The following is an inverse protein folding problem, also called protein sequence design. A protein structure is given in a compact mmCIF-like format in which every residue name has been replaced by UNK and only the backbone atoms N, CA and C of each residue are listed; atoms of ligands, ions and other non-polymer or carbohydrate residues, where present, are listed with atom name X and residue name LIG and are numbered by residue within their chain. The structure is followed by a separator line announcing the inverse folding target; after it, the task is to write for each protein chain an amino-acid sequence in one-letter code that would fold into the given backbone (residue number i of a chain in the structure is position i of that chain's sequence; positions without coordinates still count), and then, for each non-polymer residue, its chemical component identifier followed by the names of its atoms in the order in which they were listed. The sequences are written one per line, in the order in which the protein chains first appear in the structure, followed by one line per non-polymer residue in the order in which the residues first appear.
data_IF_015490894398
#
_entry.id   IF_015490894398
#
_cell.length_a   1.000
_cell.length_b   1.000
_cell.length_c   1.000
_cell.angle_alpha   90.00
_cell.angle_beta   90.00
_cell.angle_gamma   90.00
#
_symmetry.space_group_name_H-M   'P 1'
#
loop_
_entity.id
_entity.type
_entity.pdbx_description
1 polymer ?
#
# COMPACT_ATOMS: atom_id res chain seq x y z
N UNK A 1 1.99 -7.30 32.94
CA UNK A 1 2.76 -6.11 32.49
C UNK A 1 3.62 -6.66 31.93
N UNK A 2 4.30 -7.84 32.56
CA UNK A 2 6.21 -8.53 31.84
C UNK A 2 6.04 -8.98 30.52
N UNK A 3 4.17 -9.15 29.93
CA UNK A 3 3.62 -9.58 28.73
C UNK A 3 4.35 -8.60 27.70
N UNK A 4 4.06 -7.25 27.99
CA UNK A 4 3.99 -5.98 27.05
C UNK A 4 5.58 -5.87 27.05
N UNK A 5 6.10 -5.69 27.98
CA UNK A 5 7.76 -5.33 28.07
C UNK A 5 8.52 -6.48 27.53
N UNK A 6 8.06 -7.68 26.98
CA UNK A 6 8.41 -8.71 25.82
C UNK A 6 8.56 -8.40 24.73
N UNK A 7 7.17 -8.09 24.13
CA UNK A 7 6.81 -7.58 23.04
C UNK A 7 8.12 -6.35 22.28
N UNK A 8 7.86 -5.69 23.35
CA UNK A 8 8.62 -4.09 23.13
C UNK A 8 10.60 -4.34 23.20
N UNK A 9 10.78 -5.50 23.85
CA UNK A 9 11.72 -6.11 24.11
C UNK A 9 12.23 -6.65 23.10
N UNK A 10 11.29 -7.89 22.42
CA UNK A 10 11.38 -8.18 20.77
C UNK A 10 11.64 -7.45 20.13
N UNK A 11 10.96 -6.40 19.81
CA UNK A 11 10.90 -5.16 18.53
C UNK A 11 12.05 -4.36 18.35
N UNK A 12 12.92 -4.12 19.96
CA UNK A 12 13.97 -3.77 20.13
C UNK A 12 15.04 -4.62 19.64
N UNK A 13 15.07 -5.95 20.23
CA UNK A 13 15.63 -6.74 19.62
C UNK A 13 16.00 -6.89 17.60
N UNK A 14 14.44 -6.91 17.40
CA UNK A 14 14.65 -7.08 15.94
C UNK A 14 15.22 -5.65 15.31
N UNK A 15 15.52 -4.85 15.86
CA UNK A 15 15.71 -3.97 15.20
C UNK A 15 17.09 -3.31 15.72
N UNK A 16 17.41 -4.16 17.00
CA UNK A 16 18.77 -4.23 17.26
C UNK A 16 20.02 -4.84 16.19
N UNK A 17 18.76 -6.46 16.06
CA UNK A 17 20.33 -7.46 15.10
C UNK A 17 19.99 -7.18 13.54
N UNK A 18 19.06 -6.06 13.14
CA UNK A 18 19.13 -5.56 11.87
C UNK A 18 20.19 -4.37 11.67
N UNK A 19 20.34 -3.54 12.63
CA UNK A 19 21.32 -2.74 12.42
C UNK A 19 22.88 -3.09 12.94
N UNK A 20 23.02 -4.85 13.06
CA UNK A 20 24.40 -5.16 13.27
C UNK A 20 24.71 -5.39 11.99
N UNK A 21 24.04 -6.58 11.49
CA UNK A 21 24.17 -7.11 10.28
C UNK A 21 24.30 -5.69 9.07
N UNK A 22 23.86 -4.73 9.29
CA UNK A 22 24.10 -3.81 7.91
C UNK A 22 25.03 -2.87 8.39
N UNK A 23 25.97 -2.64 9.58
CA UNK A 23 27.11 -2.30 9.63
C UNK A 23 27.94 -3.03 8.92
N UNK A 24 27.66 -4.48 9.26
CA UNK A 24 28.95 -5.64 8.54
C UNK A 24 28.48 -5.69 7.41
N UNK A 25 27.71 -5.40 6.25
CA UNK A 25 27.02 -5.57 4.92
C UNK A 25 27.84 -4.13 4.57
N UNK A 26 27.74 -2.92 5.19
CA UNK A 26 28.20 -1.58 4.60
C UNK A 26 30.11 -1.77 4.46
N UNK A 27 30.30 -2.67 5.18
CA UNK A 27 31.92 -2.51 5.45
C UNK A 27 32.33 -3.30 4.30
N UNK A 28 31.82 -4.56 4.07
CA UNK A 28 32.05 -5.45 2.82
C UNK A 28 31.34 -4.38 1.71
N UNK A 29 30.77 -3.70 1.46
CA UNK A 29 30.03 -2.55 0.34
C UNK A 29 31.01 -2.06 -0.60
N UNK A 30 31.53 -1.30 0.89
CA UNK A 30 32.21 -0.12 0.44
C UNK A 30 33.97 -0.39 0.22
N UNK A 31 34.11 -1.71 0.42
CA UNK A 31 35.33 -2.31 0.12
C UNK A 31 35.59 -2.77 -1.32
N UNK A 32 34.36 -3.37 -1.93
CA UNK A 32 33.75 -3.91 -3.32
C UNK A 32 33.86 -2.45 -4.16
N UNK A 33 33.12 -1.74 -3.61
CA UNK A 33 32.50 -0.81 -4.24
C UNK A 33 34.04 -0.05 -4.62
N UNK A 34 34.55 0.12 -3.80
CA UNK A 34 36.20 0.86 -3.67
C UNK A 34 37.17 0.47 -4.56
N UNK A 35 37.06 -0.91 -4.33
CA UNK A 35 37.63 -1.86 -5.79
C UNK A 35 37.46 -1.62 -7.09
N UNK A 36 35.76 -1.29 -7.35
CA UNK A 36 35.08 -0.88 -8.49
C UNK A 36 35.46 0.30 -9.06
N UNK A 37 35.56 1.29 -8.24
CA UNK A 37 35.66 2.28 -8.53
C UNK A 37 37.39 2.95 -8.43
N UNK A 38 38.17 2.94 -9.23
CA UNK A 38 39.47 3.40 -9.42
C UNK A 38 39.86 4.95 -8.46
N UNK A 39 40.56 5.01 -7.80
CA UNK A 39 41.24 6.23 -7.58
C UNK A 39 41.81 6.97 -8.50
N UNK A 40 40.47 7.82 -8.56
CA UNK A 40 40.86 8.97 -10.13
C UNK A 40 39.77 8.61 -11.44
N UNK A 41 38.81 7.77 -11.05
CA UNK A 41 37.98 7.94 -11.79
C UNK A 41 37.10 8.99 -11.94
N UNK A 42 36.29 9.38 -12.79
CA UNK A 42 35.31 10.50 -12.99
C UNK A 42 34.24 9.65 -12.30
N UNK A 43 33.57 9.97 -11.16
CA UNK A 43 32.04 9.26 -11.13
C UNK A 43 30.54 10.35 -11.56
N UNK A 44 29.66 9.74 -12.26
CA UNK A 44 28.27 10.26 -11.45
C UNK A 44 27.40 9.85 -11.03
N UNK A 45 26.66 10.67 -9.75
CA UNK A 45 25.57 9.68 -9.01
C UNK A 45 24.05 9.80 -10.00
N UNK A 46 23.77 9.14 -9.71
CA UNK A 46 22.06 9.07 -10.69
C UNK A 46 20.91 8.87 -9.52
N UNK A 47 20.36 9.58 -9.31
CA UNK A 47 18.86 9.58 -8.42
C UNK A 47 18.23 8.58 -9.02
N UNK A 48 17.68 8.01 -9.23
CA UNK A 48 16.27 7.13 -9.80
C UNK A 48 15.07 7.98 -9.76
N UNK A 49 14.61 8.22 -10.53
CA UNK A 49 13.07 8.96 -10.18
C UNK A 49 12.45 8.53 -9.09
N UNK A 50 11.94 7.10 -8.66
CA UNK A 50 11.37 5.78 -8.14
C UNK A 50 12.01 5.66 -6.83
N UNK A 51 13.38 6.10 -6.58
CA UNK A 51 14.85 5.66 -5.78
C UNK A 51 13.62 5.42 -4.21
N UNK A 52 13.70 5.02 -3.65
CA UNK A 52 12.80 4.77 -2.32
C UNK A 52 13.73 5.56 -1.11
N UNK A 53 12.99 5.62 -0.23
CA UNK A 53 13.41 6.15 1.10
C UNK A 53 14.77 5.30 1.75
N UNK A 54 15.28 4.34 1.90
CA UNK A 54 16.18 3.53 1.88
C UNK A 54 16.92 3.44 1.26
N UNK A 55 16.85 3.26 0.10
CA UNK A 55 17.97 3.59 -1.21
C UNK A 55 18.80 4.27 -0.93
N UNK A 56 17.79 5.84 -1.07
CA UNK A 56 18.51 6.96 -0.71
C UNK A 56 19.66 6.79 0.41
N UNK A 57 18.84 6.42 1.66
CA UNK A 57 19.74 6.37 3.07
C UNK A 57 20.75 5.25 3.16
N UNK A 58 21.11 4.09 2.13
CA UNK A 58 21.65 3.42 1.89
C UNK A 58 23.04 4.00 1.12
N UNK A 59 22.75 4.81 0.09
CA UNK A 59 23.80 5.17 -0.41
C UNK A 59 23.93 6.65 -0.24
N UNK A 60 23.54 7.27 0.91
CA UNK A 60 24.39 8.32 1.68
C UNK A 60 24.87 8.06 2.96
N UNK A 61 24.67 6.83 3.56
CA UNK A 61 25.48 5.95 4.47
C UNK A 61 26.83 5.92 4.11
N UNK A 62 26.80 4.93 2.54
CA UNK A 62 28.07 4.89 2.24
C UNK A 62 28.88 6.02 1.21
N UNK A 63 28.28 6.80 0.60
CA UNK A 63 28.74 7.84 0.73
C UNK A 63 29.61 8.80 1.45
N UNK A 64 29.12 9.14 3.09
CA UNK A 64 29.16 9.42 3.85
C UNK A 64 30.99 8.66 4.68
N UNK A 65 30.70 7.40 4.19
CA UNK A 65 31.86 5.93 4.70
C UNK A 65 32.92 6.46 3.56
N UNK A 66 32.81 6.65 2.61
CA UNK A 66 33.86 6.52 1.20
C UNK A 66 33.73 8.35 0.52
N UNK A 67 35.53 8.87 1.06
CA UNK A 67 36.42 10.12 0.62
C UNK A 67 35.59 10.53 -0.88
N UNK A 68 36.18 9.45 -1.83
CA UNK A 68 35.80 9.37 -3.34
C UNK A 68 34.39 9.90 -3.59
N UNK A 69 33.39 9.69 -3.48
CA UNK A 69 32.29 9.84 -3.25
C UNK A 69 31.20 11.39 -2.60
N UNK A 70 31.89 11.64 -1.67
CA UNK A 70 31.37 12.66 -0.74
C UNK A 70 31.44 13.72 -1.68
N UNK A 71 32.11 14.15 -2.43
CA UNK A 71 31.73 15.77 -3.21
C UNK A 71 31.29 15.40 -4.16
N UNK A 72 31.03 14.10 -5.10
CA UNK A 72 30.34 13.90 -6.13
C UNK A 72 29.02 14.45 -5.94
N UNK A 73 28.37 15.63 -6.89
CA UNK A 73 27.04 15.79 -7.13
C UNK A 73 26.07 14.82 -7.40
N UNK A 74 25.14 14.78 -6.78
CA UNK A 74 23.70 13.62 -6.94
C UNK A 74 22.93 14.58 -8.15
N UNK A 75 22.84 13.77 -9.37
CA UNK A 75 21.79 14.23 -10.50
C UNK A 75 20.75 13.26 -10.69
N UNK A 76 19.65 14.00 -10.91
CA UNK A 76 18.69 13.49 -10.46
C UNK A 76 18.07 13.01 -12.05
N UNK A 77 17.87 11.89 -12.02
CA UNK A 77 17.17 10.93 -12.96
C UNK A 77 16.93 11.31 -14.46
N UNK A 78 15.68 12.64 -13.95
CA UNK A 78 15.03 13.49 -15.04
C UNK A 78 16.28 14.42 -15.51
N UNK A 79 17.01 14.53 -15.03
CA UNK A 79 17.91 15.90 -15.62
C UNK A 79 19.18 15.21 -16.29
N UNK A 80 19.25 13.88 -16.17
CA UNK A 80 19.93 13.11 -16.80
C UNK A 80 20.50 12.98 -18.36
N UNK A 81 21.22 13.02 -19.02
CA UNK A 81 21.27 13.37 -20.45
C UNK A 81 22.46 12.10 -21.02
N UNK A 82 21.94 11.86 -22.18
CA UNK A 82 22.62 10.40 -22.45
C UNK A 82 24.03 11.24 -23.32
N UNK A 83 24.95 10.63 -22.72
CA UNK A 83 26.25 10.94 -23.35
C UNK A 83 26.82 11.93 -21.64
N UNK A 84 26.12 11.91 -21.00
CA UNK A 84 27.12 12.66 -19.41
C UNK A 84 27.50 11.60 -18.38
N UNK A 85 27.39 10.40 -19.37
CA UNK A 85 28.27 9.03 -18.85
C UNK A 85 29.61 8.64 -19.42
N UNK A 86 29.89 8.87 -20.76
CA UNK A 86 31.19 8.90 -21.56
C UNK A 86 32.11 9.03 -20.43
N UNK A 87 33.35 7.60 -20.40
CA UNK A 87 34.45 7.95 -19.58
C UNK A 87 34.28 8.11 -18.40
N UNK A 88 32.98 7.62 -17.92
CA UNK A 88 32.35 8.22 -16.53
C UNK A 88 32.13 6.76 -15.69
N UNK A 89 32.39 6.39 -14.32
CA UNK A 89 31.31 5.42 -13.16
C UNK A 89 29.98 5.95 -13.48
N UNK A 90 29.65 5.29 -13.54
CA UNK A 90 27.95 6.07 -12.97
C UNK A 90 27.55 5.11 -11.65
N UNK A 91 26.85 5.73 -10.84
CA UNK A 91 26.33 5.07 -9.81
C UNK A 91 24.72 5.18 -9.80
N UNK A 92 24.21 4.47 -9.79
CA UNK A 92 22.89 4.87 -10.08
C UNK A 92 22.11 4.03 -8.68
N UNK A 93 21.41 5.01 -8.05
CA UNK A 93 20.32 4.98 -7.14
C UNK A 93 18.80 4.47 -7.40
N UNK A 94 18.73 3.34 -7.19
CA UNK A 94 17.30 2.67 -7.54
C UNK A 94 17.43 1.30 -8.18
N UNK A 95 16.89 0.17 -8.04
CA UNK A 95 16.39 -0.60 -8.87
C UNK A 95 16.24 -0.51 -10.07
N UNK A 96 15.49 -1.87 -11.06
CA UNK A 96 15.44 -1.39 -12.35
C UNK A 96 13.38 -1.12 -12.53
N UNK A 97 13.23 -1.52 -11.50
CA UNK A 97 11.42 -0.69 -11.13
C UNK A 97 11.93 1.09 -10.46
N UNK A 98 12.75 1.07 -9.78
CA UNK A 98 12.48 2.19 -9.09
C UNK A 98 13.79 3.57 -10.04
N UNK A 99 14.41 3.23 -11.24
CA UNK A 99 15.23 3.95 -12.00
C UNK A 99 14.98 3.27 -13.57
N UNK A 100 15.01 3.78 -13.89
CA UNK A 100 14.43 3.83 -15.58
C UNK A 100 16.08 3.61 -16.29
N UNK A 101 17.09 4.30 -16.31
CA UNK A 101 18.70 3.73 -16.44
C UNK A 101 18.95 2.33 -16.09
N UNK A 102 18.76 2.50 -14.76
CA UNK A 102 19.08 0.93 -14.40
C UNK A 102 18.10 0.17 -14.91
N UNK A 103 16.53 0.26 -14.96
CA UNK A 103 16.04 -1.00 -15.92
C UNK A 103 16.87 -1.28 -17.34
N UNK A 104 16.99 -0.26 -18.00
CA UNK A 104 17.63 0.08 -19.88
C UNK A 104 19.02 -1.09 -19.39
N UNK A 105 19.72 -0.45 -18.55
CA UNK A 105 21.06 -1.13 -18.33
C UNK A 105 20.78 -2.98 -18.22
N UNK A 106 20.19 -3.04 -17.22
CA UNK A 106 19.98 -4.37 -16.75
C UNK A 106 19.12 -5.03 -17.73
N UNK A 107 18.54 -5.09 -18.84
CA UNK A 107 18.05 -5.39 -19.55
C UNK A 107 18.70 -5.88 -21.19
N UNK A 108 19.92 -5.04 -21.34
CA UNK A 108 20.70 -5.07 -22.35
C UNK A 108 21.64 -6.05 -22.16
N UNK A 109 21.76 -7.31 -23.13
CA UNK A 109 23.16 -7.98 -22.83
C UNK A 109 23.95 -7.75 -22.90
N UNK A 110 24.20 -6.59 -23.16
CA UNK A 110 25.93 -6.17 -23.59
C UNK A 110 26.29 -5.41 -21.97
N UNK A 111 25.83 -5.76 -21.07
CA UNK A 111 26.44 -5.44 -19.91
C UNK A 111 26.43 -6.85 -18.87
N UNK A 112 27.89 -7.23 -18.57
CA UNK A 112 27.84 -8.33 -17.67
C UNK A 112 27.29 -7.81 -16.22
N UNK A 113 27.00 -8.67 -15.31
CA UNK A 113 26.03 -8.43 -14.27
C UNK A 113 26.58 -9.05 -12.94
N UNK A 114 26.92 -8.51 -11.99
CA UNK A 114 27.58 -9.17 -11.08
C UNK A 114 26.86 -8.64 -9.84
N UNK A 115 25.97 -9.25 -8.76
CA UNK A 115 25.44 -8.91 -7.76
C UNK A 115 25.82 -9.14 -6.73
N UNK A 116 26.05 -8.48 -5.48
CA UNK A 116 25.84 -8.56 -3.64
C UNK A 116 24.81 -8.37 -3.60
N UNK A 117 24.33 -9.87 -2.46
CA UNK A 117 23.09 -9.46 -1.50
C UNK A 117 23.34 -9.16 -0.32
N UNK A 118 22.60 -7.59 -0.19
CA UNK A 118 22.54 -6.90 1.57
C UNK A 118 21.49 -7.66 2.86
N UNK A 119 21.50 -7.32 3.90
CA UNK A 119 20.86 -7.67 4.81
C UNK A 119 19.55 -6.91 3.93
N UNK A 120 19.83 -5.36 3.86
CA UNK A 120 18.66 -4.54 3.39
C UNK A 120 18.46 -4.17 1.74
N UNK A 121 18.98 -5.21 1.32
CA UNK A 121 19.43 -4.32 -0.72
C UNK A 121 20.48 -5.43 -1.21
N UNK A 122 20.98 -4.88 -2.04
CA UNK A 122 21.71 -5.17 -3.03
C UNK A 122 22.55 -4.24 -3.88
N UNK A 123 23.59 -4.65 -3.80
CA UNK A 123 24.77 -3.93 -5.21
C UNK A 123 24.67 -4.65 -6.23
N UNK A 124 24.58 -4.00 -7.53
CA UNK A 124 24.63 -4.97 -8.58
C UNK A 124 25.60 -4.28 -9.61
N UNK A 125 26.58 -4.52 -9.96
CA UNK A 125 27.66 -3.95 -11.17
C UNK A 125 27.61 -4.05 -12.30
N UNK A 126 27.29 -3.34 -12.96
CA UNK A 126 26.97 -3.78 -14.80
C UNK A 126 28.47 -3.27 -15.34
N UNK A 127 29.21 -4.29 -16.35
CA UNK A 127 30.42 -3.86 -17.01
C UNK A 127 30.30 -3.99 -18.32
N UNK A 128 30.51 -3.37 -19.07
CA UNK A 128 30.21 -3.40 -20.98
C UNK A 128 31.54 -3.85 -21.46
N UNK A 129 32.75 -3.45 -20.47
CA UNK A 129 33.79 -3.03 -21.34
C UNK A 129 34.64 -1.59 -21.57
N UNK A 130 32.88 -0.67 -22.48
CA UNK A 130 33.30 0.55 -22.13
C UNK A 130 32.63 1.93 -21.33
N UNK A 131 31.30 0.97 -20.59
CA UNK A 131 30.60 1.81 -19.48
C UNK A 131 30.21 0.74 -18.22
N UNK A 132 30.90 1.36 -17.51
CA UNK A 132 31.14 0.93 -15.75
C UNK A 132 29.49 1.93 -15.11
N UNK A 133 28.73 0.85 -14.16
CA UNK A 133 27.68 1.17 -14.05
C UNK A 133 27.69 0.42 -12.73
N UNK A 134 27.45 1.23 -11.01
CA UNK A 134 26.92 0.68 -9.50
C UNK A 134 25.26 0.80 -9.59
N UNK A 135 24.86 -0.39 -9.24
CA UNK A 135 23.61 0.11 -9.10
C UNK A 135 23.31 -0.38 -7.68
N UNK A 136 22.65 0.45 -6.50
CA UNK A 136 22.39 0.27 -5.07
C UNK A 136 20.82 0.40 -5.42
N UNK A 137 20.65 -0.87 -5.26
CA UNK A 137 19.18 -0.86 -4.83
C UNK A 137 18.58 -1.38 -3.57
N UNK A 138 17.30 -1.63 -3.20
CA UNK A 138 17.04 -2.48 -2.17
C UNK A 138 16.20 -3.43 -2.96
N UNK A 139 15.40 -4.51 -2.08
CA UNK A 139 15.17 -5.60 -2.21
C UNK A 139 13.73 -5.44 -3.23
N UNK A 140 12.74 -4.33 -2.65
CA UNK A 140 11.93 -3.74 -4.10
C UNK A 140 12.48 -3.62 -5.34
N UNK A 141 13.71 -2.70 -5.54
CA UNK A 141 13.99 -2.03 -6.69
C UNK A 141 14.19 -2.97 -7.60
N UNK A 142 14.81 -4.39 -7.30
CA UNK A 142 14.43 -5.50 -8.35
C UNK A 142 13.27 -6.38 -7.99
N UNK A 143 12.52 -6.49 -7.01
CA UNK A 143 11.57 -7.55 -6.78
C UNK A 143 9.68 -7.28 -6.52
N UNK A 144 9.66 -5.82 -5.92
CA UNK A 144 8.72 -5.24 -5.40
C UNK A 144 8.29 -4.13 -6.27
N UNK A 145 6.61 -3.80 -5.89
CA UNK A 145 6.04 -2.60 -6.40
C UNK A 145 6.73 -1.45 -6.26
N UNK A 146 7.03 -0.46 -7.03
CA UNK A 146 7.45 0.97 -6.78
C UNK A 146 6.05 2.06 -6.77
N UNK A 147 6.01 2.55 -5.57
CA UNK A 147 5.08 2.98 -5.50
C UNK A 147 5.29 4.66 -5.91
N UNK A 148 4.55 4.91 -7.39
CA UNK A 148 4.62 5.83 -8.00
C UNK A 148 3.67 7.09 -7.80
N UNK A 149 2.64 6.52 -7.17
CA UNK A 149 1.76 7.66 -7.03
C UNK A 149 2.06 8.98 -6.21
N UNK A 150 2.65 9.25 -5.41
CA UNK A 150 3.61 10.47 -4.95
C UNK A 150 3.81 11.28 -5.89
N UNK A 151 4.62 10.62 -6.64
CA UNK A 151 5.36 11.60 -7.92
C UNK A 151 4.30 12.11 -8.79
N UNK A 152 3.35 11.68 -8.97
CA UNK A 152 2.46 11.75 -10.18
C UNK A 152 1.36 12.89 -9.12
N UNK A 153 1.22 12.51 -7.72
CA UNK A 153 0.60 14.20 -6.93
C UNK A 153 0.71 14.99 -7.33
N UNK A 154 -0.97 15.94 -7.34
CA UNK A 154 -0.43 17.50 -7.46
C UNK A 154 0.21 17.98 -5.95
N UNK A 155 -0.23 17.34 -4.65
CA UNK A 155 1.29 17.50 -3.61
C UNK A 155 2.36 18.07 -3.95
N UNK A 156 2.89 16.95 -4.53
CA UNK A 156 4.52 17.16 -4.87
C UNK A 156 4.77 18.48 -5.38
N UNK A 157 4.13 19.47 -5.55
CA UNK A 157 4.52 20.56 -5.93
C UNK A 157 4.58 21.62 -4.45
N UNK A 158 4.08 20.76 -3.75
CA UNK A 158 3.87 22.42 -2.52
C UNK A 158 4.63 21.13 -1.01
N UNK A 159 4.64 20.01 -1.45
CA UNK A 159 5.41 19.11 -0.12
C UNK A 159 6.33 17.93 -1.11
N UNK A 160 7.86 17.87 -0.04
CA UNK A 160 8.50 16.52 -0.57
C UNK A 160 7.93 15.38 -0.67
N UNK A 161 7.98 15.07 -1.57
CA UNK A 161 7.58 13.37 -2.60
C UNK A 161 7.54 12.30 -1.30
N UNK A 162 8.38 12.37 -0.54
CA UNK A 162 8.45 11.58 1.03
C UNK A 162 7.11 11.65 1.86
N UNK A 163 6.62 13.06 2.08
CA UNK A 163 5.51 13.36 2.93
C UNK A 163 4.04 13.19 1.88
N UNK A 164 4.28 13.04 0.95
CA UNK A 164 2.77 13.15 -0.01
C UNK A 164 1.65 11.72 0.56
N UNK A 165 2.34 10.64 0.29
CA UNK A 165 1.54 9.40 0.87
C UNK A 165 0.83 9.77 2.35
N UNK A 166 1.39 10.41 3.53
CA UNK A 166 1.30 10.86 4.77
C UNK A 166 0.01 12.15 4.52
N UNK A 167 0.60 12.75 3.87
CA UNK A 167 -0.74 14.37 3.67
C UNK A 167 -1.83 13.46 2.90
N UNK A 168 -1.63 12.74 1.81
CA UNK A 168 -3.21 11.90 1.17
C UNK A 168 -3.92 11.29 1.98
N UNK A 169 -3.18 10.53 3.42
CA UNK A 169 -4.26 10.29 4.33
C UNK A 169 -4.30 10.72 5.47
N UNK A 170 -3.72 11.89 5.19
CA UNK A 170 -4.18 13.10 6.54
C UNK A 170 -5.75 13.54 5.77
N UNK A 171 -5.22 13.77 4.64
CA UNK A 171 -6.69 14.32 4.39
C UNK A 171 -8.00 13.80 3.63
N UNK A 172 -7.28 12.43 3.69
CA UNK A 172 -8.71 11.42 3.44
C UNK A 172 -8.85 10.95 4.90
N UNK A 173 -8.02 10.96 6.40
CA UNK A 173 -9.03 11.30 7.65
C UNK A 173 -9.91 12.41 8.08
N UNK A 174 -9.31 13.46 7.37
CA UNK A 174 -9.97 14.88 7.97
C UNK A 174 -11.47 14.49 7.01
N UNK A 175 -11.44 14.19 5.58
CA UNK A 175 -12.70 13.55 4.85
C UNK A 175 -13.73 12.83 5.48
N UNK A 176 -13.07 11.96 5.77
CA UNK A 176 -13.95 11.24 7.00
C UNK A 176 -14.49 11.62 7.99
N UNK A 177 -13.96 12.10 8.71
CA UNK A 177 -14.55 12.81 9.90
C UNK A 177 -15.19 14.37 9.82
N UNK A 178 -14.99 14.89 8.43
CA UNK A 178 -15.73 15.90 7.85
C UNK A 178 -16.88 15.56 7.80
N UNK A 179 -17.32 14.00 6.97
CA UNK A 179 -18.48 13.34 6.88
C UNK A 179 -19.29 13.06 8.34
N UNK A 180 -18.57 12.59 9.24
CA UNK A 180 -19.45 12.37 10.40
C UNK A 180 -19.65 13.47 10.78
N UNK A 181 -19.17 14.44 10.74
CA UNK A 181 -19.92 16.03 11.14
C UNK A 181 -21.01 16.45 10.70
N UNK A 182 -20.83 16.28 9.61
CA UNK A 182 -21.92 17.03 8.37
C UNK A 182 -22.53 16.47 7.28
N UNK A 183 -22.29 14.76 7.58
CA UNK A 183 -22.65 13.90 6.40
C UNK A 183 -24.09 13.95 6.20
N UNK A 184 -24.78 14.04 7.77
CA UNK A 184 -26.53 13.73 7.51
C UNK A 184 -26.93 15.36 7.42
N UNK A 185 -26.62 16.34 7.58
CA UNK A 185 -26.86 17.37 6.63
C UNK A 185 -26.70 17.98 5.30
N UNK A 186 -25.47 17.32 4.61
CA UNK A 186 -25.57 17.18 3.72
C UNK A 186 -25.92 16.34 2.64
N UNK A 187 -26.61 15.03 3.33
CA UNK A 187 -27.58 14.28 2.62
C UNK A 187 -28.97 14.70 2.81
N UNK A 188 -29.54 15.58 4.07
CA UNK A 188 -30.94 16.47 3.83
C UNK A 188 -30.98 17.14 2.73
N UNK A 189 -29.81 18.46 2.55
CA UNK A 189 -29.65 19.33 1.42
C UNK A 189 -29.93 18.62 -0.10
N UNK A 190 -28.94 17.69 -0.13
CA UNK A 190 -28.99 16.86 -1.40
C UNK A 190 -30.32 16.14 -1.69
N UNK A 191 -31.46 15.70 -0.67
CA UNK A 191 -32.70 15.19 -0.65
C UNK A 191 -33.85 16.71 -0.76
N UNK A 192 -33.21 17.64 -0.43
CA UNK A 192 -34.23 19.18 -0.67
C UNK A 192 -33.95 19.40 -2.50
N UNK A 193 -32.45 19.50 -2.74
CA UNK A 193 -32.28 19.84 -3.73
C UNK A 193 -32.70 19.57 -5.21
N UNK A 194 -32.63 18.25 -5.07
CA UNK A 194 -33.36 17.01 -5.90
C UNK A 194 -34.91 17.16 -5.71
N UNK A 195 -35.44 17.08 -7.08
CA UNK A 195 -37.17 17.66 -6.95
C UNK A 195 -37.91 16.49 -6.75
N UNK A 196 -38.93 16.19 -6.65
CA UNK A 196 -40.01 15.31 -5.73
C UNK A 196 -39.94 14.28 -7.34
N UNK A 197 -39.87 14.30 -8.48
CA UNK A 197 -39.92 13.55 -9.27
C UNK A 197 -38.72 12.68 -9.26
N UNK A 198 -37.47 12.62 -8.92
CA UNK A 198 -36.13 12.29 -8.63
C UNK A 198 -36.48 11.14 -7.36
N UNK A 199 -37.15 11.65 -5.87
CA UNK A 199 -37.21 11.37 -4.78
C UNK A 199 -38.34 10.33 -5.22
N UNK A 200 -39.41 10.28 -6.18
CA UNK A 200 -40.47 9.73 -6.43
C UNK A 200 -39.98 8.27 -7.08
N UNK A 201 -39.10 8.30 -7.57
CA UNK A 201 -38.62 7.07 -8.47
C UNK A 201 -37.49 6.53 -7.12
N UNK A 202 -36.62 7.15 -6.64
CA UNK A 202 -35.90 6.52 -5.10
C UNK A 202 -36.99 6.23 -4.45
N UNK A 203 -38.36 6.74 -4.31
CA UNK A 203 -39.30 6.30 -2.82
C UNK A 203 -39.98 4.99 -3.26
N UNK A 204 -40.40 4.77 -5.00
CA UNK A 204 -41.07 3.84 -5.65
C UNK A 204 -39.58 2.32 -5.57
N UNK A 205 -38.55 2.88 -5.61
CA UNK A 205 -37.80 1.76 -5.64
C UNK A 205 -37.31 1.12 -4.14
N UNK A 206 -37.59 2.20 -3.43
CA UNK A 206 -37.96 1.62 -2.15
C UNK A 206 -39.01 0.81 -1.37
N UNK A 207 -39.99 1.11 -2.24
CA UNK A 207 -41.42 -0.34 -1.90
C UNK A 207 -41.17 -1.90 -3.03
N UNK A 208 -40.24 -1.69 -3.72
CA UNK A 208 -39.97 -2.62 -4.50
C UNK A 208 -38.57 -3.59 -3.55
N UNK A 209 -38.06 -2.58 -2.81
CA UNK A 209 -37.17 -3.08 -1.57
C UNK A 209 -37.36 -4.28 -0.77
N UNK A 210 -38.46 -4.76 -0.82
CA UNK A 210 -39.02 -6.21 -0.21
C UNK A 210 -38.90 -7.20 -0.53
N UNK A 211 -38.99 -7.08 -2.43
CA UNK A 211 -38.55 -8.51 -3.06
C UNK A 211 -37.14 -8.12 -3.81
N UNK A 212 -36.03 -8.02 -2.73
CA UNK A 212 -35.00 -8.23 -3.32
C UNK A 212 -34.54 -9.77 -4.04
N UNK A 213 -34.07 -10.11 -5.21
CA UNK A 213 -33.80 -11.62 -5.72
C UNK A 213 -32.36 -11.91 -4.52
N UNK A 214 -32.89 -12.91 -3.98
CA UNK A 214 -32.27 -13.41 -3.05
C UNK A 214 -32.33 -14.91 -3.87
N UNK A 215 -30.39 -15.33 -3.23
CA UNK A 215 -29.81 -16.59 -3.93
C UNK A 215 -29.84 -17.28 -2.55
N UNK A 216 -30.10 -18.59 -2.43
CA UNK A 216 -30.12 -19.52 -1.26
C UNK A 216 -29.10 -20.08 -1.71
N UNK A 217 -27.80 -20.32 -1.00
CA UNK A 217 -26.58 -21.48 -1.17
C UNK A 217 -26.46 -22.32 0.39
N UNK A 218 -26.78 -23.46 0.17
CA UNK A 218 -26.49 -24.08 1.56
C UNK A 218 -27.34 -23.40 2.69
N UNK A 219 -28.41 -22.50 2.82
CA UNK A 219 -28.78 -22.24 3.62
C UNK A 219 -28.50 -20.86 4.21
N UNK A 220 -27.96 -20.06 2.94
CA UNK A 220 -26.94 -18.61 3.16
C UNK A 220 -27.94 -18.13 1.96
N UNK A 221 -28.27 -16.63 2.63
CA UNK A 221 -29.31 -15.92 1.43
C UNK A 221 -28.14 -15.02 1.09
N UNK A 222 -27.90 -14.92 0.01
CA UNK A 222 -26.95 -14.04 -0.78
C UNK A 222 -28.02 -12.82 -1.79
N UNK A 223 -27.96 -11.54 -1.29
CA UNK A 223 -28.68 -10.44 -2.44
C UNK A 223 -27.46 -10.22 -2.90
N UNK A 224 -28.54 -10.30 -4.60
CA UNK A 224 -27.99 -9.58 -5.79
C UNK A 224 -27.17 -8.30 -5.54
N UNK A 225 -27.65 -7.61 -4.93
CA UNK A 225 -27.63 -6.35 -4.79
C UNK A 225 -26.19 -6.24 -3.78
N UNK A 226 -25.55 -7.11 -2.83
CA UNK A 226 -24.52 -7.11 -2.38
C UNK A 226 -23.27 -7.27 -2.85
N UNK A 227 -23.56 -8.38 -3.79
CA UNK A 227 -22.67 -8.79 -4.89
C UNK A 227 -22.24 -7.67 -5.73
N UNK A 228 -23.20 -6.85 -6.40
CA UNK A 228 -23.22 -5.77 -7.22
C UNK A 228 -23.04 -4.63 -6.63
N UNK A 229 -22.73 -4.73 -5.39
CA UNK A 229 -22.19 -3.24 -4.55
C UNK A 229 -20.44 -4.06 -3.81
N UNK A 230 -19.85 -4.92 -3.92
CA UNK A 230 -18.93 -5.77 -3.85
C UNK A 230 -18.22 -5.53 -5.35
N UNK A 231 -18.85 -5.71 -5.91
CA UNK A 231 -18.09 -5.91 -7.76
C UNK A 231 -17.45 -4.56 -7.45
N UNK A 232 -19.04 -3.13 -7.65
CA UNK A 232 -18.10 -1.62 -7.82
C UNK A 232 -17.22 -1.21 -6.41
N UNK A 233 -17.31 -1.63 -5.32
CA UNK A 233 -16.38 -1.19 -4.13
C UNK A 233 -15.02 -1.81 -4.70
N UNK A 234 -14.91 -3.26 -4.79
CA UNK A 234 -13.76 -3.70 -5.33
C UNK A 234 -13.21 -3.26 -5.97
N UNK A 235 -13.95 -2.67 -7.30
CA UNK A 235 -13.15 -2.36 -8.64
C UNK A 235 -12.62 -0.89 -7.94
N UNK A 236 -13.38 0.13 -7.69
CA UNK A 236 -13.12 1.46 -7.07
C UNK A 236 -11.29 1.69 -6.55
N UNK A 237 -11.70 0.85 -5.53
CA UNK A 237 -9.96 0.18 -4.56
C UNK A 237 -9.28 -0.33 -5.24
N UNK A 238 -8.94 -1.19 -6.29
CA UNK A 238 -8.34 -1.84 -7.62
C UNK A 238 -8.21 -0.25 -8.56
N UNK A 239 -9.12 0.02 -8.72
CA UNK A 239 -8.62 1.26 -9.65
C UNK A 239 -7.96 2.59 -8.93
N UNK A 240 -7.92 2.64 -7.99
CA UNK A 240 -7.09 3.67 -6.70
C UNK A 240 -5.90 3.13 -6.76
N UNK A 241 -5.90 1.91 -6.16
CA UNK A 241 -4.27 1.35 -6.51
C UNK A 241 -3.81 1.23 -7.24
N UNK A 242 -4.19 1.01 -8.68
CA UNK A 242 -3.36 0.51 -9.56
C UNK A 242 -3.19 1.76 -10.03
N UNK A 243 -3.85 3.44 -9.76
CA UNK A 243 -2.74 4.04 -9.74
C UNK A 243 -1.81 5.20 -8.84
N UNK A 244 -2.28 4.39 -7.77
CA UNK A 244 -1.02 4.94 -6.94
C UNK A 244 0.60 3.80 -6.99
N UNK A 245 0.07 2.74 -7.79
CA UNK A 245 1.51 2.02 -7.95
C UNK A 245 1.66 1.75 -9.79
N UNK A 246 1.19 3.15 -10.29
CA UNK A 246 1.44 2.90 -11.90
C UNK A 246 3.13 3.21 -11.82
N UNK A 247 3.43 1.69 -12.57
CA UNK A 247 4.85 2.23 -13.16
C UNK A 247 5.22 2.40 -14.38
N UNK A 248 6.16 3.05 -14.97
CA UNK A 248 6.67 2.92 -16.31
C UNK A 248 6.96 1.53 -16.83
N UNK A 249 7.23 1.05 -15.60
CA UNK A 249 8.07 -0.53 -16.29
C UNK A 249 6.78 -1.54 -15.95
N UNK A 250 5.78 -1.35 -15.63
CA UNK A 250 4.86 -2.35 -15.41
C UNK A 250 3.72 -1.97 -16.28
N UNK A 251 2.90 -3.10 -17.44
CA UNK A 251 1.87 -2.96 -18.26
C UNK A 251 0.58 -2.71 -16.84
N UNK A 252 0.05 -1.45 -17.49
CA UNK A 252 -1.07 -0.98 -16.43
C UNK A 252 -2.11 -1.63 -16.29
N UNK A 253 -2.27 -2.39 -18.10
CA UNK A 253 -3.49 -3.20 -17.81
C UNK A 253 -3.06 -4.48 -17.28
N UNK A 254 -1.82 -5.32 -17.24
CA UNK A 254 -1.97 -6.56 -16.18
C UNK A 254 -1.89 -6.53 -14.94
N UNK A 255 -1.34 -5.10 -14.27
CA UNK A 255 -1.19 -4.73 -12.56
C UNK A 255 -3.15 -4.37 -12.56
N UNK A 256 -3.42 -4.14 -13.46
CA UNK A 256 -4.80 -3.45 -12.74
C UNK A 256 -6.13 -4.73 -13.03
N UNK A 257 -5.40 -5.51 -13.78
CA UNK A 257 -6.73 -7.17 -13.84
C UNK A 257 -6.47 -7.95 -12.62
N UNK A 258 -4.96 -8.04 -12.53
CA UNK A 258 -4.69 -8.58 -11.11
C UNK A 258 -5.30 -8.27 -9.67
N UNK A 259 -5.06 -7.09 -9.39
CA UNK A 259 -5.29 -6.03 -8.31
C UNK A 259 -7.03 -6.23 -8.11
N UNK A 260 -7.79 -6.23 -9.65
CA UNK A 260 -9.37 -6.23 -9.99
C UNK A 260 -9.77 -7.61 -9.26
N UNK A 261 -9.03 -8.75 -10.20
CA UNK A 261 -9.16 -10.11 -9.65
C UNK A 261 -9.17 -10.57 -8.23
N UNK A 262 -8.18 -10.21 -7.64
CA UNK A 262 -7.38 -10.20 -6.28
C UNK A 262 -8.45 -9.56 -5.25
N UNK A 263 -8.92 -8.57 -5.48
CA UNK A 263 -9.81 -7.39 -4.74
C UNK A 263 -10.87 -8.43 -4.51
N UNK A 264 -11.62 -8.28 -5.84
CA UNK A 264 -12.96 -9.45 -5.71
C UNK A 264 -12.91 -10.49 -4.82
N UNK A 265 -11.97 -11.39 -5.11
CA UNK A 265 -11.89 -12.51 -4.46
C UNK A 265 -11.68 -12.08 -2.73
N UNK A 266 -10.96 -10.83 -2.23
CA UNK A 266 -11.25 -10.87 -1.01
C UNK A 266 -12.30 -10.31 -0.58
N UNK A 267 -13.01 -9.13 -1.15
CA UNK A 267 -13.94 -8.99 -0.78
C UNK A 267 -15.46 -9.83 -0.60
N UNK A 268 -15.42 -10.46 -1.78
CA UNK A 268 -16.40 -11.96 -1.19
C UNK A 268 -15.88 -13.02 -0.33
N UNK A 269 -14.46 -13.57 -0.04
CA UNK A 269 -14.16 -14.25 0.87
C UNK A 269 -14.61 -13.38 2.42
N UNK A 270 -14.52 -11.86 2.25
CA UNK A 270 -15.04 -11.56 3.72
C UNK A 270 -16.34 -11.22 3.64
N UNK A 271 -17.03 -11.10 2.71
CA UNK A 271 -18.50 -11.11 2.52
C UNK A 271 -19.39 -12.47 3.04
N UNK A 272 -18.60 -13.61 2.37
CA UNK A 272 -18.99 -15.06 2.97
C UNK A 272 -19.07 -15.67 4.21
N UNK A 273 -17.25 -14.72 4.32
CA UNK A 273 -17.14 -14.78 6.12
C UNK A 273 -18.52 -14.46 6.93
N UNK A 274 -18.77 -12.87 6.41
CA UNK A 274 -20.01 -12.52 7.12
C UNK A 274 -20.65 -13.54 7.12
N UNK A 275 -21.62 -13.74 6.21
CA UNK A 275 -22.84 -14.54 6.18
C UNK A 275 -22.77 -15.56 6.71
N UNK A 276 -21.77 -16.49 6.65
CA UNK A 276 -21.79 -17.81 7.61
C UNK A 276 -21.89 -16.97 9.41
N UNK A 277 -20.94 -15.88 9.50
CA UNK A 277 -20.97 -15.42 11.01
C UNK A 277 -22.50 -15.01 11.32
N UNK A 278 -23.14 -14.12 10.47
CA UNK A 278 -24.71 -13.73 10.88
C UNK A 278 -25.48 -14.75 10.94
N UNK A 279 -25.66 -15.78 9.73
CA UNK A 279 -26.22 -17.11 10.69
C UNK A 279 -25.90 -17.27 11.45
N UNK A 280 -24.49 -17.65 12.27
CA UNK A 280 -24.92 -18.63 13.47
C UNK A 280 -24.83 -17.49 14.43
N UNK A 281 -24.32 -16.16 14.73
CA UNK A 281 -24.92 -15.18 15.71
C UNK A 281 -26.31 -14.55 15.61
N UNK A 282 -26.93 -15.31 15.00
CA UNK A 282 -28.57 -14.47 14.59
C UNK A 282 -28.45 -13.20 14.34
N UNK A 283 -27.53 -12.50 13.79
CA UNK A 283 -27.70 -11.03 13.46
C UNK A 283 -27.86 -11.28 11.58
N UNK A 284 -28.06 -9.92 11.44
CA UNK A 284 -28.24 -9.25 10.02
C UNK A 284 -27.57 -8.22 10.00
N UNK A 285 -27.12 -8.74 8.60
CA UNK A 285 -26.19 -6.71 8.09
C UNK A 285 -26.08 -7.35 6.66
N UNK A 286 -26.29 -6.21 6.24
CA UNK A 286 -26.36 -5.44 4.67
C UNK A 286 -25.26 -5.03 3.79
N UNK A 287 -23.92 -5.26 3.27
CA UNK A 287 -23.15 -4.68 2.34
C UNK A 287 -23.46 -4.24 1.34
N UNK A 288 -23.71 -2.34 1.47
CA UNK A 288 -24.00 -1.02 0.77
C UNK A 288 -22.73 -0.89 0.32
N UNK A 289 -23.05 -0.17 -0.85
CA UNK A 289 -22.11 0.93 -1.30
C UNK A 289 -22.13 2.23 -0.88
N UNK A 290 -20.92 3.29 -0.18
CA UNK A 290 -20.65 3.95 0.65
C UNK A 290 -20.22 4.87 -0.38
N UNK A 291 -20.95 5.92 -1.54
CA UNK A 291 -20.45 6.78 -2.19
C UNK A 291 -19.54 7.41 -1.98
N UNK A 292 -20.05 7.97 -0.91
CA UNK A 292 -19.02 9.01 -0.46
C UNK A 292 -17.57 8.67 0.11
N UNK A 293 -17.75 7.44 0.59
CA UNK A 293 -16.33 6.77 1.16
C UNK A 293 -15.88 6.07 -0.01
N UNK A 294 -16.40 6.01 -1.43
CA UNK A 294 -15.77 5.43 -2.81
C UNK A 294 -14.83 7.36 -3.53
N UNK A 295 -16.01 8.24 -3.10
CA UNK A 295 -14.82 9.31 -4.09
C UNK A 295 -13.94 9.67 -3.00
N UNK A 296 -13.76 9.19 -1.51
CA UNK A 296 -12.58 9.62 -0.96
C UNK A 296 -11.14 9.01 -1.23
N UNK A 297 -11.95 7.24 -1.96
CA UNK A 297 -11.11 6.62 -2.33
C UNK A 297 -10.68 6.91 -3.60
N UNK A 298 -10.98 7.46 -4.18
CA UNK A 298 -10.75 7.88 -5.46
C UNK A 298 -9.57 9.16 -5.37
N UNK A 299 -10.24 10.85 -4.92
CA UNK A 299 -9.06 11.56 -4.15
C UNK A 299 -8.29 11.47 -3.82
N UNK A 300 -7.95 10.60 -2.57
CA UNK A 300 -6.93 9.93 -1.99
C UNK A 300 -5.39 9.49 -2.63
N UNK A 301 -6.13 8.52 -3.89
CA UNK A 301 -5.48 7.68 -4.52
C UNK A 301 -5.15 9.03 -5.79
N UNK A 302 -5.62 9.85 -6.24
CA UNK A 302 -5.06 11.08 -7.09
C UNK A 302 -4.26 11.93 -6.39
N UNK A 303 -4.41 11.95 -5.29
CA UNK A 303 -3.46 12.87 -4.15
C UNK A 303 -2.00 11.85 -3.78
N UNK A 304 -1.81 10.83 -4.03
CA UNK A 304 -1.15 9.81 -3.81
C UNK A 304 -0.99 8.63 -3.10
N UNK A 305 -2.16 8.17 -2.43
CA UNK A 305 -1.89 7.26 -1.85
C UNK A 305 -3.99 7.08 -1.42
N UNK A 306 -4.15 5.61 -2.02
CA UNK A 306 -5.34 5.24 -1.40
C UNK A 306 -5.63 5.03 0.05
N UNK A 307 -7.04 5.64 0.05
CA UNK A 307 -7.07 5.81 1.61
C UNK A 307 -9.00 5.66 2.17
N UNK A 308 -9.54 5.02 3.03
CA UNK A 308 -11.43 4.92 2.89
C UNK A 308 -11.66 3.39 1.60
N UNK A 309 -12.67 3.17 2.22
CA UNK A 309 -13.52 2.31 1.77
C UNK A 309 -14.53 2.52 0.89
N UNK A 310 -14.91 2.20 -0.49
CA UNK A 310 -15.77 2.17 -1.13
C UNK A 310 -17.46 1.46 -0.87
N UNK A 311 -17.28 0.57 0.22
CA UNK A 311 -18.28 -0.09 0.48
C UNK A 311 -18.32 -0.40 2.26
N UNK A 312 -19.32 -0.43 2.98
CA UNK A 312 -19.97 -0.82 4.46
C UNK A 312 -20.63 -1.94 4.27
N UNK A 313 -20.64 -1.86 5.72
CA UNK A 313 -21.97 -2.75 6.13
C UNK A 313 -22.86 -2.58 7.11
N UNK A 314 -24.14 -1.90 6.34
CA UNK A 314 -25.26 -1.88 6.84
C UNK A 314 -26.40 -3.11 8.07
N UNK A 315 -25.78 -2.43 9.12
CA UNK A 315 -26.90 -3.42 10.51
C UNK A 315 -28.36 -2.49 10.60
N UNK A 316 -28.60 -3.87 11.29
CA UNK A 316 -29.94 -2.97 11.50
C UNK A 316 -29.76 -2.20 13.33
N UNK A 317 -31.08 -1.26 13.69
CA UNK A 317 -30.75 -0.42 14.63
C UNK A 317 -30.39 -0.89 15.90
N UNK A 318 -30.38 -1.69 16.28
CA UNK A 318 -30.20 -2.49 17.23
C UNK A 318 -28.43 -2.79 17.29
N UNK A 319 -27.86 -2.30 18.26
CA UNK A 319 -26.57 -2.35 18.86
C UNK A 319 -25.84 -3.15 19.42
N UNK A 320 -25.41 -4.26 18.48
CA UNK A 320 -25.77 -5.60 19.05
C UNK A 320 -24.17 -6.25 19.23
N UNK A 321 -24.52 -7.12 19.97
CA UNK A 321 -22.30 -7.12 20.84
C UNK A 321 -22.19 -8.47 20.11
N UNK A 322 -23.26 -9.23 19.00
CA UNK A 322 -22.65 -9.97 17.98
C UNK A 322 -22.11 -9.37 16.82
N UNK A 323 -22.26 -8.04 16.20
CA UNK A 323 -21.66 -7.27 15.33
C UNK A 323 -19.94 -7.41 15.50
N UNK A 324 -19.98 -6.91 16.75
CA UNK A 324 -18.73 -6.17 16.97
C UNK A 324 -17.84 -7.87 16.65
N UNK A 325 -18.20 -8.56 17.17
CA UNK A 325 -17.58 -9.67 17.18
C UNK A 325 -17.31 -10.41 15.84
N UNK A 326 -18.58 -10.49 15.09
CA UNK A 326 -18.36 -10.64 13.59
C UNK A 326 -17.28 -10.14 12.97
N UNK A 327 -17.12 -8.93 12.95
CA UNK A 327 -16.35 -7.55 12.53
C UNK A 327 -14.92 -7.99 13.01
N UNK A 328 -14.63 -8.69 14.10
CA UNK A 328 -13.34 -8.94 14.77
C UNK A 328 -12.85 -10.39 14.19
N UNK A 329 -13.74 -10.84 14.08
CA UNK A 329 -13.60 -12.53 13.04
C UNK A 329 -13.02 -12.36 11.77
N UNK A 330 -13.51 -11.22 11.60
CA UNK A 330 -13.41 -10.98 9.35
C UNK A 330 -12.23 -10.42 9.63
N UNK A 331 -11.53 -9.68 10.61
CA UNK A 331 -10.50 -8.70 10.67
C UNK A 331 -9.47 -9.58 10.97
N UNK A 332 -9.40 -10.66 12.10
CA UNK A 332 -8.26 -11.52 12.23
C UNK A 332 -8.15 -12.11 11.30
N UNK A 333 -9.39 -13.00 10.29
CA UNK A 333 -8.93 -14.03 9.28
C UNK A 333 -8.17 -13.13 8.18
N UNK A 334 -8.35 -11.83 7.50
CA UNK A 334 -8.08 -11.09 6.59
C UNK A 334 -6.12 -10.77 7.45
N UNK A 335 -6.06 -10.27 8.55
CA UNK A 335 -5.22 -9.72 9.24
C UNK A 335 -4.19 -11.26 8.93
N UNK A 336 -4.51 -12.48 9.31
CA UNK A 336 -3.60 -13.58 9.57
C UNK A 336 -3.28 -13.77 8.04
N UNK A 337 -4.18 -13.87 6.78
CA UNK A 337 -4.07 -13.97 5.61
C UNK A 337 -3.37 -12.99 5.17
N UNK A 338 -2.76 -11.29 5.09
CA UNK A 338 -2.21 -10.73 5.73
C UNK A 338 -0.56 -10.85 5.86
N UNK A 339 -0.91 -11.93 7.03
CA UNK A 339 0.78 -12.07 7.64
C UNK A 339 1.34 -13.80 6.51
N UNK A 340 0.33 -14.00 6.48
CA UNK A 340 0.48 -15.88 5.16
C UNK A 340 0.60 -14.60 3.94
N UNK A 341 0.05 -14.15 3.77
CA UNK A 341 0.76 -13.51 2.40
C UNK A 341 2.06 -12.41 2.28
N UNK A 342 2.52 -11.73 3.47
CA UNK A 342 3.82 -10.85 3.67
C UNK A 342 4.81 -11.88 4.31
N UNK A 343 4.53 -13.29 4.58
CA UNK A 343 5.53 -14.53 4.28
C UNK A 343 6.08 -14.83 3.16
N UNK A 344 4.88 -15.26 2.83
CA UNK A 344 5.23 -15.28 0.90
C UNK A 344 5.45 -14.47 0.28
N UNK A 345 5.45 -13.58 0.22
CA UNK A 345 6.20 -12.34 -0.37
C UNK A 345 7.31 -12.80 -0.33
N UNK A 346 7.82 -12.59 0.87
CA UNK A 346 9.36 -12.16 1.47
C UNK A 346 10.00 -14.16 1.00
N UNK A 347 9.54 -14.87 0.72
CA UNK A 347 10.76 -15.78 0.44
C UNK A 347 10.48 -16.13 -0.77
N UNK A 348 9.01 -15.72 -1.53
CA UNK A 348 8.57 -15.76 -3.06
C UNK A 348 7.99 -14.84 -3.77
N UNK A 349 8.22 -13.12 -3.85
CA UNK A 349 7.82 -11.98 -4.36
C UNK A 349 7.64 -12.12 -6.23
N UNK A 350 6.28 -12.09 -6.24
CA UNK A 350 5.68 -12.04 -7.12
C UNK A 350 4.28 -11.45 -7.77
N UNK A 351 3.81 -10.77 -8.71
CA UNK A 351 2.99 -9.49 -8.67
C UNK A 351 1.91 -9.61 -7.99
N UNK A 352 1.30 -11.16 -7.69
CA UNK A 352 0.38 -11.58 -7.68
C UNK A 352 -0.01 -11.71 -5.94
N UNK A 353 1.08 -11.95 -4.92
CA UNK A 353 1.76 -11.94 -3.87
C UNK A 353 1.83 -10.48 -2.93
N UNK A 354 2.28 -9.55 -4.05
CA UNK A 354 2.57 -8.17 -3.84
C UNK A 354 1.16 -7.69 -3.37
N UNK A 355 0.59 -7.63 -4.84
CA UNK A 355 -1.10 -7.06 -4.66
C UNK A 355 -1.51 -7.84 -3.52
N UNK A 356 -1.41 -8.77 -3.26
CA UNK A 356 -2.92 -9.56 -2.40
C UNK A 356 -2.30 -8.96 -0.62
N UNK A 357 -0.67 -9.20 -0.43
CA UNK A 357 -0.64 -8.35 0.67
C UNK A 357 -0.78 -6.81 0.94
N UNK A 358 -0.63 -5.72 -0.16
CA UNK A 358 -1.26 -4.94 -0.20
C UNK A 358 -2.28 -4.64 0.29
N UNK A 359 -3.75 -5.53 -1.09
CA UNK A 359 -5.09 -5.49 -0.26
C UNK A 359 -5.39 -6.02 0.88
N UNK A 360 -4.78 -6.82 0.92
CA UNK A 360 -5.42 -7.57 2.62
C UNK A 360 -4.95 -6.30 3.85
N UNK A 361 -3.70 -5.81 3.73
CA UNK A 361 -3.37 -4.72 4.72
C UNK A 361 -3.45 -3.28 5.15
N UNK A 362 -4.07 -2.90 3.66
CA UNK A 362 -5.02 -1.84 3.13
C UNK A 362 -5.98 -1.64 3.93
N UNK A 363 -7.00 -3.26 3.18
CA UNK A 363 -8.40 -3.11 3.32
C UNK A 363 -8.87 -3.38 5.29
N UNK A 364 -7.76 -4.46 5.59
CA UNK A 364 -7.78 -4.68 7.60
C UNK A 364 -7.52 -3.45 7.87
N UNK A 365 -6.44 -2.71 7.57
CA UNK A 365 -6.24 -1.14 8.43
C UNK A 365 -7.62 -0.51 8.52
N UNK A 366 -7.43 -0.62 7.32
CA UNK A 366 -8.82 1.02 6.96
C UNK A 366 -10.03 0.14 7.38
N UNK A 367 -10.83 -0.90 7.50
CA UNK A 367 -11.79 -1.29 8.75
C UNK A 367 -11.58 -1.49 10.19
N UNK A 368 -10.26 -1.51 10.63
CA UNK A 368 -10.20 -1.43 12.02
C UNK A 368 -10.14 0.06 12.78
N UNK A 369 -10.30 1.05 12.14
CA UNK A 369 -10.76 2.32 12.20
C UNK A 369 -11.78 2.52 13.27
N UNK A 370 -11.50 3.38 14.11
CA UNK A 370 -12.30 3.42 15.42
C UNK A 370 -13.92 4.90 14.93
N UNK A 371 -14.29 4.77 13.90
CA UNK A 371 -15.00 5.96 13.02
C UNK A 371 -16.21 5.48 12.24
N UNK A 372 -17.18 5.77 12.30
CA UNK A 372 -17.98 5.38 10.99
C UNK A 372 -17.54 6.16 9.16
N UNK A 373 -17.94 5.01 8.52
CA UNK A 373 -18.51 3.76 8.46
C UNK A 373 -17.90 2.52 8.75
N UNK A 374 -16.24 2.58 9.30
CA UNK A 374 -15.47 1.53 9.43
C UNK A 374 -16.05 0.60 10.53
N UNK A 375 -15.96 -0.67 10.34
CA UNK A 375 -16.02 -1.79 10.94
C UNK A 375 -15.32 -1.90 12.80
N UNK A 376 -14.34 -1.12 12.93
CA UNK A 376 -13.67 -0.64 13.90
C UNK A 376 -14.22 0.12 14.86
N UNK A 377 -15.00 0.46 15.07
CA UNK A 377 -16.42 1.65 15.99
C UNK A 377 -16.67 0.30 16.73
N UNK A 378 -17.22 -0.94 16.07
CA UNK A 378 -18.22 -2.29 16.34
C UNK A 378 -16.78 -2.74 17.14
N UNK A 379 -15.95 -3.18 16.68
CA UNK A 379 -15.35 -4.18 17.53
C UNK A 379 -14.86 -3.25 18.56
N UNK A 380 -14.48 -2.36 19.20
CA UNK A 380 -14.30 -1.10 20.39
C UNK A 380 -14.98 -1.23 20.68
N UNK A 381 -16.44 -0.84 20.68
CA UNK A 381 -17.82 -0.89 21.43
C UNK A 381 -18.16 -2.47 22.16
N UNK A 382 -17.77 -3.24 21.32
CA UNK A 382 -17.81 -4.84 21.88
C UNK A 382 -16.59 -5.55 22.80
N UNK A 383 -15.50 -4.43 22.36
CA UNK A 383 -14.07 -5.06 23.39
C UNK A 383 -13.06 -4.32 22.68
N UNK A 384 -13.00 -2.97 23.75
CA UNK A 384 -11.86 -1.60 23.32
C UNK A 384 -10.38 -2.83 23.70
N UNK A 385 -10.54 -3.82 24.22
CA UNK A 385 -9.04 -4.73 24.65
C UNK A 385 -8.44 -5.30 23.13
N UNK A 386 -9.57 -5.79 22.71
CA UNK A 386 -9.00 -7.00 21.39
C UNK A 386 -8.87 -5.85 20.37
N UNK A 387 -9.98 -4.74 20.35
CA UNK A 387 -9.27 -3.93 19.76
C UNK A 387 -8.22 -3.40 19.19
N UNK A 388 -7.48 -2.66 20.32
CA UNK A 388 -6.33 -2.55 21.01
C UNK A 388 -5.31 -3.21 20.51
N UNK A 389 -5.63 -4.62 20.54
CA UNK A 389 -4.15 -5.63 20.59
C UNK A 389 -4.11 -5.94 18.60
N UNK A 390 -5.18 -5.34 17.97
CA UNK A 390 -5.22 -5.36 16.52
C UNK A 390 -4.69 -4.01 15.97
N UNK A 391 -5.31 -3.12 16.58
CA UNK A 391 -5.14 -1.64 15.47
C UNK A 391 -4.05 -1.15 15.92
N UNK A 392 -2.93 -1.20 17.24
CA UNK A 392 -1.84 -0.79 17.14
C UNK A 392 -0.46 -1.21 16.67
N UNK A 393 -0.95 -2.63 15.94
CA UNK A 393 -0.11 -3.46 15.41
C UNK A 393 -0.13 -2.84 14.12
N UNK A 394 -1.26 -3.14 13.66
CA UNK A 394 -1.38 -2.34 12.54
C UNK A 394 -1.74 -1.14 11.68
N UNK A 395 -1.24 0.06 12.89
CA UNK A 395 -1.23 1.11 12.77
C UNK A 395 0.16 1.90 12.71
N UNK A 396 1.42 0.58 13.39
CA UNK A 396 2.60 1.14 13.60
C UNK A 396 3.12 0.33 12.03
N UNK A 397 2.55 -0.69 11.66
CA UNK A 397 2.64 -1.25 10.06
C UNK A 397 2.63 -0.09 8.74
N UNK A 398 1.12 0.67 9.68
CA UNK A 398 1.04 1.67 8.54
C UNK A 398 1.87 2.67 8.45
N UNK A 399 2.06 3.26 9.44
CA UNK A 399 2.34 4.57 9.65
C UNK A 399 4.02 4.23 9.08
N UNK A 400 4.87 2.75 9.41
CA UNK A 400 6.55 2.42 8.84
C UNK A 400 6.10 2.27 7.66
N UNK A 401 5.61 1.48 7.36
CA UNK A 401 5.90 0.24 5.70
C UNK A 401 4.65 0.81 4.72
N UNK A 402 3.93 2.00 5.17
CA UNK A 402 2.98 2.89 4.14
C UNK A 402 3.22 4.18 3.94
N UNK A 403 3.39 4.39 5.04
CA UNK A 403 3.84 6.27 4.96
C UNK A 403 5.12 7.16 4.88
N UNK A 404 6.03 5.79 5.28
CA UNK A 404 8.11 6.40 5.75
C UNK A 404 8.59 5.85 4.55
N UNK A 405 7.80 4.39 4.00
CA UNK A 405 8.69 3.44 2.88
C UNK A 405 7.71 3.64 2.00
#
# INVERSE_FOLDING_TARGET
MKKKILWVILLFFCIAAVSGSVMDDVSQVKDKVGDFIDNGDNVVIVEGQYASYLEKKMFLFLKDASPDLADVPLIREDDFRPGDETGKIVVLIGGPRQNMITAMAVADPVFEQESDDLSLGSVTYLDSGEQKMVVFSDRAGFSGLAKTGPYNSPLRKIIPVEYVPAAAAAIGFSLIWLWSLFGKIILEAIQEFFTDKVMNVFKKKKKVKDQARTMNIKGLEIKYREIFAILIAASIFAFGLAYTYLSPVLPVKSFLLAALIVNILIYLIRHLTRLVMDKRLKAHSEYVMWWFGALITIITAWLGNVFSLAGTTFKGDEENVAEGRIAFIITIITFVAFIIFWLWNFFMPSLVTQITMILLFMGTYLEILPIEPFEGKNIRAWNKKAWWIIFIPLTVLYVIGHLLI
#
